data_IF_924090303566
#
_entry.id   IF_924090303566
#
_cell.length_a   1.000
_cell.length_b   1.000
_cell.length_c   1.000
_cell.angle_alpha   90.00
_cell.angle_beta   90.00
_cell.angle_gamma   90.00
#
_symmetry.space_group_name_H-M   'P 1'
#
loop_
_entity.id
_entity.type
_entity.pdbx_description
1 polymer ?
#
# COMPACT_ATOMS: atom_id res chain seq x y z
N UNK A 1 23.22 21.78 20.15
CA UNK A 1 21.30 21.87 19.97
C UNK A 1 21.68 21.36 19.16
N UNK A 2 21.48 19.69 18.65
CA UNK A 2 21.40 18.74 17.69
C UNK A 2 20.68 19.38 16.57
N UNK A 3 20.54 19.78 15.41
CA UNK A 3 20.06 20.10 14.64
C UNK A 3 19.63 18.85 13.94
N UNK A 4 18.36 18.61 14.47
CA UNK A 4 17.67 16.82 14.54
C UNK A 4 17.05 16.84 12.60
N UNK A 5 18.26 16.62 11.94
CA UNK A 5 18.35 16.59 10.42
C UNK A 5 16.84 15.82 10.30
N UNK A 6 16.72 15.83 8.92
CA UNK A 6 15.53 14.95 8.09
C UNK A 6 15.64 13.48 8.20
N UNK A 7 15.53 12.38 8.96
CA UNK A 7 16.37 10.98 9.20
C UNK A 7 14.77 10.30 9.25
N UNK A 8 14.60 9.08 8.60
CA UNK A 8 13.55 8.60 8.47
C UNK A 8 13.89 6.96 8.02
N UNK A 9 13.61 6.14 9.04
CA UNK A 9 13.33 4.64 9.16
C UNK A 9 12.67 3.99 8.09
N UNK A 10 12.67 3.48 6.81
CA UNK A 10 11.59 2.63 6.11
C UNK A 10 11.77 1.28 6.53
N UNK A 11 10.90 0.80 7.23
CA UNK A 11 10.65 -0.44 7.07
C UNK A 11 10.18 -2.01 5.74
N UNK A 12 10.74 -2.80 4.85
CA UNK A 12 10.14 -2.85 3.95
C UNK A 12 11.03 -1.90 2.57
N UNK A 13 12.02 -1.34 2.64
CA UNK A 13 12.66 -0.81 1.81
C UNK A 13 13.19 -1.43 0.65
N UNK A 14 13.08 -2.31 0.87
CA UNK A 14 13.52 -3.76 -0.42
C UNK A 14 12.55 -4.17 -0.83
N UNK A 15 11.28 -4.16 -0.31
CA UNK A 15 10.16 -4.30 -0.90
C UNK A 15 9.27 -3.22 -2.12
N UNK A 16 8.46 -3.56 -2.72
CA UNK A 16 7.81 -2.58 -4.21
C UNK A 16 7.97 -1.21 -4.01
N UNK A 17 6.84 -1.02 -2.72
CA UNK A 17 6.31 0.59 -2.59
C UNK A 17 8.15 1.19 -1.85
N UNK A 18 8.70 0.19 -1.15
CA UNK A 18 10.09 0.82 -0.36
C UNK A 18 10.92 1.67 -1.45
N UNK A 19 10.75 0.52 -2.88
CA UNK A 19 11.89 0.76 -3.83
C UNK A 19 11.67 2.08 -4.68
N UNK A 20 10.82 2.32 -4.38
CA UNK A 20 10.23 4.02 -5.20
C UNK A 20 9.82 5.13 -4.48
N UNK A 21 9.44 4.69 -2.91
CA UNK A 21 9.62 5.70 -1.78
C UNK A 21 11.40 6.47 -1.33
N UNK A 22 12.10 5.76 -1.14
CA UNK A 22 13.58 5.71 -0.72
C UNK A 22 14.16 6.62 -2.09
N UNK A 23 13.96 6.23 -2.72
CA UNK A 23 14.37 8.17 -3.59
C UNK A 23 13.83 8.85 -3.48
N UNK A 24 12.57 8.78 -3.16
CA UNK A 24 11.82 10.20 -3.56
C UNK A 24 12.18 10.87 -2.39
N UNK A 25 12.09 9.91 -1.11
CA UNK A 25 12.69 10.60 0.20
C UNK A 25 14.32 11.27 -0.27
N UNK A 26 14.91 10.38 -0.56
CA UNK A 26 16.74 10.70 -0.83
C UNK A 26 16.76 12.32 -1.38
N UNK A 27 15.74 12.29 -2.70
CA UNK A 27 15.45 13.76 -3.66
C UNK A 27 15.06 14.82 -2.92
N UNK A 28 14.24 14.70 -1.83
CA UNK A 28 13.53 15.40 -0.99
C UNK A 28 14.43 15.99 0.50
N UNK A 29 15.85 15.33 0.07
CA UNK A 29 16.90 15.81 1.57
C UNK A 29 16.38 15.29 2.86
N UNK A 30 15.80 14.11 2.75
CA UNK A 30 15.72 13.26 4.18
C UNK A 30 17.08 12.31 4.29
N UNK A 31 17.97 11.52 5.04
CA UNK A 31 18.52 10.71 5.24
C UNK A 31 17.02 9.38 5.84
N UNK A 32 17.68 8.36 4.67
CA UNK A 32 17.23 7.09 4.28
C UNK A 32 17.75 6.13 5.26
N UNK A 33 17.39 5.81 6.10
CA UNK A 33 17.99 4.40 6.73
C UNK A 33 16.61 3.27 6.47
N UNK A 34 17.56 1.89 6.37
CA UNK A 34 16.47 1.02 5.30
C UNK A 34 16.92 -0.15 6.38
N UNK A 35 15.45 -0.39 7.17
CA UNK A 35 15.55 -2.10 7.79
C UNK A 35 15.22 -3.14 7.06
N UNK A 36 16.05 -3.91 6.94
CA UNK A 36 15.91 -5.08 6.08
C UNK A 36 16.23 -6.76 7.09
N UNK A 37 15.41 -7.93 6.54
CA UNK A 37 15.38 -8.92 7.29
C UNK A 37 16.85 -9.76 7.21
N UNK A 38 17.40 -9.25 5.68
CA UNK A 38 18.59 -9.97 5.79
C UNK A 38 19.32 -8.76 4.68
N UNK A 39 20.78 -8.88 4.54
CA UNK A 39 21.70 -7.72 3.90
C UNK A 39 20.73 -7.59 2.48
N UNK A 40 20.67 -6.96 1.76
CA UNK A 40 19.73 -6.02 0.45
C UNK A 40 21.07 -5.29 -0.55
N UNK A 41 21.95 -4.87 0.44
CA UNK A 41 23.00 -3.90 -0.63
C UNK A 41 22.07 -2.39 -0.77
N UNK A 42 21.45 -1.81 0.17
CA UNK A 42 20.83 -0.94 0.07
C UNK A 42 22.27 0.22 1.31
N UNK A 43 22.14 1.06 0.57
CA UNK A 43 22.55 2.23 1.62
C UNK A 43 22.05 2.47 2.52
N UNK A 44 22.92 2.86 3.85
CA UNK A 44 22.21 2.74 5.39
C UNK A 44 21.19 1.60 5.59
N UNK A 45 21.64 0.55 5.23
CA UNK A 45 21.01 -0.34 5.63
C UNK A 45 20.90 -0.89 7.11
N UNK A 46 20.10 -1.21 7.92
CA UNK A 46 20.49 -2.00 9.27
C UNK A 46 19.67 -3.37 8.92
N UNK A 47 20.42 -4.67 9.52
CA UNK A 47 19.73 -5.82 9.36
C UNK A 47 19.08 -6.38 10.69
N UNK A 48 18.06 -6.02 11.09
CA UNK A 48 16.78 -6.66 11.84
C UNK A 48 15.99 -7.79 11.98
N UNK A 49 16.61 -9.15 11.26
CA UNK A 49 16.03 -10.11 10.90
C UNK A 49 14.44 -10.25 10.52
N UNK A 50 13.93 -11.51 11.40
CA UNK A 50 12.36 -11.74 11.32
C UNK A 50 11.59 -10.49 12.10
N UNK A 51 10.42 -9.70 11.53
CA UNK A 51 9.66 -8.51 12.38
C UNK A 51 8.79 -9.39 13.20
N UNK A 52 8.84 -8.98 14.62
CA UNK A 52 7.89 -9.88 15.24
C UNK A 52 7.72 -8.80 16.99
N UNK A 53 7.43 -9.73 18.30
CA UNK A 53 7.17 -8.67 19.22
C UNK A 53 8.60 -8.49 20.05
N UNK A 54 9.81 -9.45 19.63
CA UNK A 54 11.02 -9.58 20.30
C UNK A 54 12.02 -8.74 19.05
N UNK A 55 11.84 -8.33 18.11
CA UNK A 55 12.67 -7.54 17.46
C UNK A 55 13.18 -6.22 17.95
N UNK A 56 14.82 -5.81 17.75
CA UNK A 56 14.78 -4.98 18.95
C UNK A 56 15.53 -3.85 17.79
N UNK A 57 15.10 -3.08 17.65
CA UNK A 57 15.12 -1.56 16.80
C UNK A 57 15.98 -0.38 17.37
N UNK A 58 16.68 -0.50 18.51
CA UNK A 58 17.71 0.27 19.12
C UNK A 58 18.36 0.80 18.28
N UNK A 59 19.15 -0.04 17.66
CA UNK A 59 20.23 0.87 16.56
C UNK A 59 19.92 1.40 15.10
N UNK A 60 18.64 0.24 14.79
CA UNK A 60 17.86 1.14 13.76
C UNK A 60 17.19 2.54 13.46
N UNK A 61 16.86 2.72 15.15
CA UNK A 61 15.95 4.25 15.34
C UNK A 61 17.02 4.95 15.97
N UNK A 62 18.28 5.04 16.17
CA UNK A 62 19.39 5.71 16.45
C UNK A 62 19.53 7.22 15.83
N UNK A 63 18.85 8.15 16.44
CA UNK A 63 19.17 9.70 15.30
C UNK A 63 17.96 9.74 14.40
N UNK A 64 16.75 9.14 14.16
CA UNK A 64 15.57 8.56 13.64
C UNK A 64 14.51 9.61 14.25
N UNK A 65 14.05 10.34 13.02
CA UNK A 65 13.18 11.38 13.43
C UNK A 65 11.96 11.36 12.81
N UNK A 66 11.85 10.22 12.15
CA UNK A 66 10.33 9.60 11.44
C UNK A 66 10.57 8.38 11.11
N UNK A 67 9.30 7.51 10.88
CA UNK A 67 9.29 6.06 10.66
C UNK A 67 8.31 5.62 9.67
N UNK A 68 8.38 5.37 8.43
CA UNK A 68 7.73 4.69 7.78
C UNK A 68 7.64 3.35 7.76
N UNK A 69 6.22 2.92 8.30
CA UNK A 69 6.16 0.85 8.54
C UNK A 69 5.52 0.31 6.77
N UNK A 70 6.21 -0.02 6.10
CA UNK A 70 5.59 -0.52 5.11
C UNK A 70 6.03 -2.38 4.71
N UNK A 71 6.70 -2.86 5.98
CA UNK A 71 6.45 -4.55 5.71
C UNK A 71 5.40 -4.98 6.64
N UNK A 72 5.26 -5.72 5.80
CA UNK A 72 3.65 -6.81 6.39
C UNK A 72 4.25 -8.20 5.70
N UNK A 73 3.14 -8.55 6.36
CA UNK A 73 2.95 -10.51 5.59
C UNK A 73 1.91 -10.16 5.18
N UNK A 74 2.36 -10.55 3.68
CA UNK A 74 0.83 -10.41 2.60
C UNK A 74 0.66 -11.75 1.58
N UNK A 75 0.07 -12.54 1.46
CA UNK A 75 -0.22 -13.49 0.28
C UNK A 75 -0.05 -14.93 0.60
N UNK A 76 0.09 -15.30 2.07
CA UNK A 76 0.20 -16.46 1.76
C UNK A 76 -1.27 -17.03 2.54
N UNK A 77 -1.81 -18.41 1.89
CA UNK A 77 -2.58 -18.55 1.83
C UNK A 77 -3.03 -20.18 2.64
N UNK A 78 -2.21 -20.71 2.40
CA UNK A 78 -1.64 -22.22 2.51
C UNK A 78 -0.81 -22.78 4.00
N UNK A 79 -0.65 -21.88 4.98
CA UNK A 79 0.00 -22.10 6.05
C UNK A 79 -0.58 -22.62 7.42
N UNK A 80 -0.51 -23.81 8.08
CA UNK A 80 -1.02 -24.19 8.91
C UNK A 80 -1.02 -23.33 10.15
N UNK A 81 -0.49 -22.22 10.14
CA UNK A 81 0.40 -21.96 11.08
C UNK A 81 -0.12 -19.84 10.59
N UNK A 82 -0.43 -19.65 9.79
CA UNK A 82 -1.24 -18.40 8.82
C UNK A 82 -1.44 -17.45 10.29
N UNK A 83 -2.38 -17.73 10.89
CA UNK A 83 -2.88 -16.63 11.86
C UNK A 83 -2.17 -16.22 12.87
N UNK A 84 -1.23 -17.10 13.53
CA UNK A 84 -0.43 -17.15 14.60
C UNK A 84 0.80 -15.68 13.69
N UNK A 85 1.40 -16.40 12.01
CA UNK A 85 2.61 -15.31 11.52
C UNK A 85 1.78 -14.53 11.02
N UNK A 86 0.38 -14.14 10.74
CA UNK A 86 -0.20 -12.60 10.32
C UNK A 86 0.08 -11.88 11.79
N UNK A 87 -0.48 -12.46 13.19
CA UNK A 87 0.16 -11.79 14.07
C UNK A 87 1.15 -11.40 15.00
N UNK A 88 1.92 -12.58 14.61
CA UNK A 88 3.21 -12.18 15.10
C UNK A 88 4.25 -10.62 14.35
N UNK A 89 4.19 -10.87 13.08
CA UNK A 89 4.32 -10.01 11.99
C UNK A 89 3.37 -8.26 11.99
N UNK A 90 2.27 -8.74 11.57
CA UNK A 90 1.53 -7.26 11.62
C UNK A 90 0.84 -6.56 12.35
N UNK A 91 0.93 -7.31 13.61
CA UNK A 91 -0.10 -6.77 14.42
C UNK A 91 1.49 -6.72 15.90
N UNK A 92 1.84 -7.82 16.52
CA UNK A 92 2.49 -7.58 17.40
C UNK A 92 3.86 -7.14 16.90
N UNK A 93 4.86 -7.13 15.92
CA UNK A 93 5.85 -6.75 15.55
C UNK A 93 5.50 -5.26 14.99
N UNK A 94 4.88 -4.86 14.39
CA UNK A 94 4.58 -3.03 14.19
C UNK A 94 3.98 -2.48 15.74
N UNK A 95 2.97 -3.27 16.66
CA UNK A 95 3.21 -2.72 17.88
C UNK A 95 4.30 -2.40 18.33
N UNK A 96 5.19 -3.63 18.11
CA UNK A 96 7.03 -3.62 19.26
C UNK A 96 7.65 -2.20 18.59
N UNK A 97 7.51 -1.96 17.13
CA UNK A 97 8.18 -1.03 16.22
C UNK A 97 7.99 0.38 16.99
N UNK A 98 6.63 0.47 16.67
CA UNK A 98 5.62 1.70 17.30
C UNK A 98 5.98 2.18 18.64
N UNK A 99 6.24 1.41 19.54
CA UNK A 99 6.27 1.56 20.88
C UNK A 99 7.55 1.66 21.39
N UNK A 100 9.02 1.16 20.46
CA UNK A 100 10.22 1.44 20.75
C UNK A 100 10.30 2.76 19.75
N UNK A 101 9.97 2.99 18.78
CA UNK A 101 9.63 4.30 17.59
C UNK A 101 9.56 5.25 19.13
N UNK A 102 7.96 5.24 19.47
CA UNK A 102 7.87 6.47 21.15
C UNK A 102 8.87 7.01 21.98
N UNK A 103 9.59 5.59 22.39
CA UNK A 103 10.13 5.75 23.38
C UNK A 103 11.71 6.19 22.80
N UNK A 104 12.41 6.25 22.33
CA UNK A 104 13.01 6.62 21.11
C UNK A 104 13.11 7.88 20.66
N UNK A 105 11.75 8.55 20.92
CA UNK A 105 11.70 9.91 20.31
C UNK A 105 11.60 10.57 19.14
N UNK A 106 11.11 9.39 18.04
CA UNK A 106 10.59 9.86 17.00
C UNK A 106 9.03 10.19 17.10
N UNK A 107 9.29 11.42 16.43
CA UNK A 107 7.90 12.62 16.30
C UNK A 107 6.84 11.99 15.26
N UNK A 108 7.15 10.97 14.00
CA UNK A 108 5.99 10.78 12.74
C UNK A 108 6.67 9.37 12.85
N UNK A 109 5.33 8.52 13.01
CA UNK A 109 5.42 7.42 12.48
C UNK A 109 3.87 6.79 11.26
N UNK A 110 4.42 6.56 10.27
CA UNK A 110 3.60 6.33 9.15
C UNK A 110 3.12 5.25 9.18
N UNK A 111 1.97 4.01 8.99
CA UNK A 111 1.56 3.03 9.39
C UNK A 111 0.86 2.47 7.58
N UNK A 112 1.21 1.93 6.82
CA UNK A 112 0.86 1.31 5.66
C UNK A 112 0.02 0.57 5.91
N UNK A 113 -1.42 0.54 5.59
CA UNK A 113 -2.70 0.06 6.13
C UNK A 113 -3.29 -0.84 4.47
N UNK A 114 -4.53 -0.77 4.40
CA UNK A 114 -5.17 -1.46 3.11
C UNK A 114 -6.75 -1.03 3.56
N UNK A 115 -6.85 -0.45 2.21
CA UNK A 115 -8.70 -0.38 2.19
C UNK A 115 -9.33 -1.42 2.18
N UNK A 116 -8.70 -2.83 2.32
CA UNK A 116 -9.45 -4.36 2.82
C UNK A 116 -9.86 -4.31 4.48
N UNK A 117 -9.40 -3.16 4.95
CA UNK A 117 -9.77 -3.22 6.62
C UNK A 117 -11.82 -2.59 6.49
N UNK A 118 -11.72 -1.94 5.63
CA UNK A 118 -13.14 -1.79 5.10
C UNK A 118 -14.14 -2.58 4.53
N UNK A 119 -13.78 -4.06 4.50
CA UNK A 119 -14.36 -4.91 3.05
C UNK A 119 -13.43 -5.00 1.23
N UNK A 120 -14.35 -5.99 0.59
CA UNK A 120 -13.68 -5.98 -0.29
C UNK A 120 -14.46 -5.25 -1.66
N UNK A 121 -15.57 -4.43 -1.73
CA UNK A 121 -16.32 -3.82 -2.19
C UNK A 121 -17.21 -2.87 -1.30
N UNK A 122 -18.20 -1.95 -1.79
CA UNK A 122 -18.80 -0.87 -1.79
C UNK A 122 -20.18 -0.94 -2.86
N UNK A 123 -20.42 -2.19 -3.52
CA UNK A 123 -21.23 -2.56 -4.40
C UNK A 123 -22.70 -1.97 -3.68
N UNK A 124 -23.40 -1.04 -4.84
CA UNK A 124 -24.43 -0.05 -3.98
C UNK A 124 -24.74 0.70 -2.53
N UNK A 125 -23.44 0.90 -2.73
CA UNK A 125 -23.51 2.19 -1.49
C UNK A 125 -22.10 3.33 -2.08
N UNK A 126 -21.91 4.23 -1.15
CA UNK A 126 -21.43 5.83 -1.21
C UNK A 126 -19.99 5.19 -1.49
N UNK A 127 -18.94 5.81 -1.88
CA UNK A 127 -17.42 5.88 -1.63
C UNK A 127 -17.33 5.68 -0.11
N UNK A 128 -16.31 4.70 0.32
CA UNK A 128 -15.69 4.59 1.47
C UNK A 128 -15.06 6.07 1.89
N UNK A 129 -15.37 6.05 3.40
CA UNK A 129 -14.67 6.85 3.94
C UNK A 129 -13.80 6.90 5.08
N UNK A 130 -12.88 7.48 5.88
CA UNK A 130 -12.36 7.15 7.01
C UNK A 130 -12.94 6.89 8.19
N UNK A 131 -13.93 7.19 8.45
CA UNK A 131 -14.93 7.23 9.11
C UNK A 131 -16.26 5.77 8.73
N UNK A 132 -15.91 5.03 7.79
CA UNK A 132 -16.50 3.96 8.27
C UNK A 132 -16.85 2.54 8.96
N UNK A 133 -17.58 2.32 9.28
CA UNK A 133 -17.31 0.68 10.10
C UNK A 133 -16.57 -0.51 9.07
N UNK A 134 -15.14 -0.64 10.00
CA UNK A 134 -14.48 -1.73 9.48
C UNK A 134 -15.33 -2.58 9.29
N UNK A 135 -15.04 -3.31 8.87
CA UNK A 135 -15.55 -4.85 8.41
C UNK A 135 -14.65 -5.82 7.18
N UNK A 136 -13.53 -5.75 8.08
CA UNK A 136 -12.06 -6.44 7.71
C UNK A 136 -12.10 -7.90 7.47
N UNK A 137 -11.63 -8.05 5.89
CA UNK A 137 -11.58 -10.05 5.64
C UNK A 137 -10.52 -10.08 5.05
N UNK A 138 -10.43 -11.76 5.41
CA UNK A 138 -9.13 -12.25 5.30
C UNK A 138 -8.44 -12.14 6.32
N UNK A 139 -7.30 -12.67 6.68
CA UNK A 139 -6.22 -12.48 7.73
C UNK A 139 -5.93 -11.52 7.50
N UNK A 140 -5.23 -10.99 6.46
CA UNK A 140 -4.32 -9.79 5.44
C UNK A 140 -5.01 -8.62 6.61
N UNK A 141 -6.37 -8.26 6.19
CA UNK A 141 -7.11 -7.12 6.39
C UNK A 141 -7.96 -7.24 7.68
N UNK A 142 -7.63 -8.29 8.38
CA UNK A 142 -7.79 -8.56 10.16
C UNK A 142 -6.85 -8.22 10.96
N UNK A 143 -5.40 -8.48 10.48
CA UNK A 143 -4.19 -8.06 11.04
C UNK A 143 -3.84 -6.73 10.72
N UNK A 144 -4.34 -5.80 10.03
CA UNK A 144 -4.10 -4.37 9.65
C UNK A 144 -4.98 -3.71 10.57
N UNK A 145 -6.51 -4.29 10.55
CA UNK A 145 -7.25 -3.63 11.35
C UNK A 145 -6.60 -3.54 12.71
N UNK A 146 -6.45 -4.73 13.28
CA UNK A 146 -6.07 -5.21 14.91
C UNK A 146 -4.54 -4.06 14.91
N UNK A 147 -3.66 -3.79 14.20
CA UNK A 147 -2.10 -2.86 14.22
C UNK A 147 -3.26 -1.93 14.55
N UNK A 148 -4.20 -1.37 13.60
CA UNK A 148 -4.77 -0.07 13.76
C UNK A 148 -4.77 0.37 14.76
N UNK A 149 -5.97 -0.13 15.62
CA UNK A 149 -6.85 0.07 16.57
C UNK A 149 -5.50 0.22 18.10
N UNK A 150 -4.57 -0.82 17.83
CA UNK A 150 -3.36 -0.57 19.27
C UNK A 150 -2.46 0.49 18.69
N UNK A 151 -2.28 1.05 17.12
CA UNK A 151 -1.33 2.28 16.89
C UNK A 151 -2.45 3.44 17.58
N UNK A 152 -3.76 3.05 17.78
CA UNK A 152 -4.78 4.37 18.01
C UNK A 152 -4.29 4.33 19.51
N UNK A 153 -4.79 3.65 20.27
CA UNK A 153 -4.52 4.15 21.98
C UNK A 153 -2.90 4.18 22.20
N UNK A 154 -1.95 3.74 21.23
CA UNK A 154 -0.18 4.14 21.47
C UNK A 154 -0.49 5.48 21.28
N UNK A 155 -0.95 6.08 20.01
CA UNK A 155 -0.99 7.68 20.01
C UNK A 155 -1.62 8.26 21.03
N UNK A 156 -2.48 7.74 21.80
CA UNK A 156 -3.20 8.45 22.85
C UNK A 156 -2.27 8.40 24.43
N UNK A 157 -1.13 7.73 24.37
CA UNK A 157 -0.37 8.23 25.44
C UNK A 157 1.19 7.95 25.26
N UNK A 158 1.30 8.65 23.55
CA UNK A 158 2.36 8.97 23.48
C UNK A 158 2.49 10.28 22.72
N UNK A 159 3.08 11.23 22.46
CA UNK A 159 3.61 12.67 21.89
C UNK A 159 3.94 12.39 20.60
N UNK A 160 4.04 11.27 19.94
CA UNK A 160 4.39 10.45 18.45
C UNK A 160 3.24 10.60 17.45
N UNK A 161 3.35 11.38 16.37
CA UNK A 161 1.88 11.25 15.29
C UNK A 161 2.25 10.42 14.76
N UNK A 162 0.99 9.32 14.80
CA UNK A 162 0.63 8.52 13.61
C UNK A 162 -0.50 8.98 12.54
N UNK A 163 0.18 7.87 11.67
CA UNK A 163 -0.83 8.69 10.10
C UNK A 163 -0.73 6.88 9.75
N UNK A 164 -1.78 6.51 9.61
CA UNK A 164 -2.37 5.55 8.85
C UNK A 164 -2.98 5.67 7.75
N UNK A 165 -2.55 4.97 6.68
CA UNK A 165 -2.79 5.16 4.98
C UNK A 165 -3.39 3.87 4.90
N UNK A 166 -4.82 4.12 4.18
CA UNK A 166 -5.27 3.06 3.69
C UNK A 166 -5.58 2.92 2.17
N UNK A 167 -4.60 1.84 1.39
CA UNK A 167 -4.46 2.64 -0.15
C UNK A 167 -5.72 1.56 -0.40
N UNK A 168 -5.86 1.18 -1.93
CA UNK A 168 -6.67 0.51 -2.30
C UNK A 168 -5.41 -0.51 -3.56
N UNK A 169 -5.62 -0.86 -4.41
CA UNK A 169 -4.44 -1.72 -5.28
C UNK A 169 -3.83 -0.55 -5.65
N UNK A 170 -2.23 -0.83 -4.80
CA UNK A 170 -0.96 0.41 -5.42
C UNK A 170 -0.68 -0.54 -6.78
N UNK A 171 -0.60 0.40 -7.65
CA UNK A 171 0.28 -0.15 -8.84
C UNK A 171 1.94 0.79 -9.22
N UNK A 172 2.08 -0.30 -10.23
CA UNK A 172 3.76 0.85 -10.98
C UNK A 172 4.83 -0.29 -11.14
N UNK A 173 5.96 0.03 -11.59
CA UNK A 173 7.28 -1.05 -11.98
C UNK A 173 7.32 -2.02 -10.44
N UNK A 174 7.35 -3.23 -10.90
CA UNK A 174 7.69 -4.19 -10.05
C UNK A 174 6.75 -4.79 -8.91
N UNK A 175 5.29 -4.16 -9.27
CA UNK A 175 4.39 -4.73 -8.29
C UNK A 175 3.74 -5.46 -8.78
N UNK A 176 3.43 -6.65 -8.01
CA UNK A 176 2.74 -7.94 -7.89
C UNK A 176 1.38 -8.49 -7.33
N UNK A 177 0.89 -9.35 -7.73
CA UNK A 177 -0.59 -10.15 -7.26
C UNK A 177 -1.31 -9.79 -8.75
N UNK A 178 -2.79 -8.66 -8.40
CA UNK A 178 -3.27 -8.79 -10.10
C UNK A 178 -3.23 -7.72 -11.16
N UNK A 179 -2.30 -6.77 -10.29
CA UNK A 179 -1.56 -6.05 -11.74
C UNK A 179 -0.35 -6.86 -12.49
N UNK A 180 0.20 -7.20 -11.71
CA UNK A 180 1.17 -8.03 -12.26
C UNK A 180 0.72 -9.87 -13.56
N UNK A 181 -0.62 -9.92 -13.44
CA UNK A 181 -1.21 -11.22 -13.44
C UNK A 181 -1.73 -10.34 -14.94
N UNK A 182 -2.37 -9.47 -15.01
CA UNK A 182 -3.21 -8.72 -15.80
C UNK A 182 -1.86 -8.56 -16.89
N UNK A 183 -0.70 -7.15 -16.43
CA UNK A 183 0.17 -7.38 -17.14
C UNK A 183 0.92 -8.50 -17.85
N UNK A 184 0.94 -9.33 -17.44
CA UNK A 184 1.21 -10.73 -18.01
C UNK A 184 0.65 -11.27 -19.17
N UNK A 185 -0.84 -10.98 -18.65
CA UNK A 185 -2.23 -11.61 -19.34
C UNK A 185 -2.05 -10.77 -20.98
N UNK A 186 -1.84 -9.24 -20.36
CA UNK A 186 -1.62 -8.39 -21.77
C UNK A 186 -0.16 -9.48 -22.56
N UNK A 187 0.91 -8.97 -21.91
CA UNK A 187 2.10 -9.41 -22.68
C UNK A 187 1.67 -11.04 -23.66
N UNK A 188 1.03 -11.86 -23.46
CA UNK A 188 0.72 -12.97 -23.78
C UNK A 188 -0.64 -12.98 -24.99
N UNK A 189 -0.98 -11.70 -24.80
CA UNK A 189 -2.05 -11.45 -25.71
C UNK A 189 -2.95 -12.19 -25.51
N UNK A 190 -3.67 -12.68 -24.08
CA UNK A 190 -4.52 -13.78 -23.65
C UNK A 190 -6.15 -12.94 -23.26
N UNK A 191 -7.03 -13.43 -24.40
CA UNK A 191 -8.32 -12.95 -24.44
C UNK A 191 -8.91 -12.77 -23.04
N UNK A 192 -9.53 -11.95 -22.53
CA UNK A 192 -9.92 -11.47 -20.60
C UNK A 192 -11.58 -11.35 -21.07
N UNK A 193 -12.44 -11.96 -20.12
CA UNK A 193 -13.72 -12.01 -20.29
C UNK A 193 -14.55 -10.97 -19.43
N UNK A 194 -13.70 -9.83 -19.35
CA UNK A 194 -14.04 -8.63 -18.71
C UNK A 194 -15.19 -7.66 -19.58
N UNK A 195 -15.49 -7.40 -20.79
CA UNK A 195 -15.84 -6.53 -21.26
C UNK A 195 -17.45 -5.76 -20.98
N UNK A 196 -17.68 -6.70 -20.39
CA UNK A 196 -19.27 -6.57 -19.68
C UNK A 196 -19.13 -6.03 -18.60
N UNK A 197 -18.26 -5.69 -17.71
CA UNK A 197 -18.44 -4.90 -16.32
C UNK A 197 -18.59 -4.05 -16.34
N UNK A 198 -19.39 -3.42 -15.28
CA UNK A 198 -19.61 -2.29 -15.31
C UNK A 198 -18.91 -1.56 -13.94
N UNK A 199 -18.30 -2.02 -13.14
CA UNK A 199 -17.71 -1.40 -11.81
C UNK A 199 -16.69 -0.06 -11.70
N UNK A 200 -16.87 0.54 -10.43
CA UNK A 200 -15.83 1.53 -10.45
C UNK A 200 -15.11 1.49 -9.05
N UNK A 201 -13.64 1.30 -9.74
CA UNK A 201 -12.39 0.89 -8.56
C UNK A 201 -11.41 2.27 -8.83
N UNK A 202 -11.18 2.19 -7.15
CA UNK A 202 -10.02 3.40 -7.10
C UNK A 202 -8.96 2.20 -7.09
N UNK A 203 -7.60 2.66 -7.69
CA UNK A 203 -6.66 2.67 -7.99
C UNK A 203 -5.25 3.80 -7.03
N UNK A 204 -4.31 3.37 -7.24
CA UNK A 204 -3.11 4.47 -6.62
C UNK A 204 -1.75 3.99 -7.70
N UNK A 205 -1.17 5.07 -7.72
CA UNK A 205 0.07 4.78 -8.61
C UNK A 205 0.99 5.15 -7.51
N UNK A 206 2.22 4.49 -7.57
CA UNK A 206 3.25 4.49 -6.23
C UNK A 206 3.71 5.57 -6.24
N UNK A 207 4.12 6.51 -7.16
CA UNK A 207 4.23 7.86 -7.08
C UNK A 207 3.46 8.76 -6.24
N UNK A 208 2.31 8.64 -6.34
CA UNK A 208 1.34 9.25 -6.11
C UNK A 208 1.26 8.63 -3.91
N UNK A 209 1.48 7.97 -4.25
CA UNK A 209 1.46 6.98 -2.41
C UNK A 209 2.87 7.80 -2.02
N UNK A 210 4.03 7.82 -2.76
CA UNK A 210 5.02 8.23 -2.17
C UNK A 210 5.18 9.63 -1.78
N UNK A 211 4.13 10.21 -3.05
CA UNK A 211 4.04 11.44 -2.53
C UNK A 211 3.56 12.10 -1.39
N UNK A 212 2.41 11.43 -1.31
CA UNK A 212 1.39 11.88 -0.20
C UNK A 212 1.97 11.57 1.00
N UNK A 213 3.03 10.57 1.22
CA UNK A 213 3.90 10.02 2.32
C UNK A 213 4.74 11.16 3.12
N UNK A 214 5.61 11.73 1.52
CA UNK A 214 6.65 12.63 1.88
C UNK A 214 5.79 13.79 1.99
N UNK A 215 4.64 14.41 1.70
CA UNK A 215 3.89 15.63 1.95
C UNK A 215 3.54 15.20 3.53
N UNK A 216 3.14 13.91 3.85
CA UNK A 216 2.92 13.92 5.74
C UNK A 216 3.77 13.85 6.49
N UNK A 217 5.43 13.83 6.15
CA UNK A 217 6.54 14.04 6.81
C UNK A 217 7.07 15.01 7.00
N UNK A 218 6.67 15.93 5.99
CA UNK A 218 7.14 17.17 5.89
C UNK A 218 6.30 18.19 5.90
N UNK A 219 5.21 18.31 6.04
CA UNK A 219 3.78 19.12 6.79
C UNK A 219 2.70 18.13 7.71
N UNK A 220 3.50 18.36 8.90
CA UNK A 220 2.53 17.32 9.88
C UNK A 220 1.42 18.68 9.86
N UNK A 221 0.08 18.06 9.64
CA UNK A 221 -1.01 18.74 10.43
C UNK A 221 -1.08 18.84 11.72
N UNK A 222 -1.39 20.39 12.40
CA UNK A 222 -1.77 20.36 13.63
C UNK A 222 -2.90 19.94 14.35
N UNK A 223 -2.75 18.94 15.64
CA UNK A 223 -4.49 18.37 16.00
C UNK A 223 -4.00 17.54 16.46
N UNK A 224 -4.65 15.85 15.59
CA UNK A 224 -4.40 14.61 16.67
C UNK A 224 -3.25 14.37 16.60
N UNK A 225 -2.71 13.70 16.98
CA UNK A 225 -1.60 12.37 17.32
C UNK A 225 -2.04 11.20 16.42
N UNK A 226 -3.26 11.09 16.12
CA UNK A 226 -3.67 10.01 15.45
C UNK A 226 -4.38 10.01 14.15
N UNK A 227 -4.06 9.94 12.86
CA UNK A 227 -4.91 10.31 11.98
C UNK A 227 -5.18 9.07 10.70
N UNK A 228 -6.13 9.28 9.88
CA UNK A 228 -6.70 8.18 8.88
C UNK A 228 -6.75 8.92 7.62
N UNK A 229 -5.94 8.65 6.72
CA UNK A 229 -6.36 8.54 5.43
C UNK A 229 -6.66 7.38 4.16
N UNK A 230 -7.86 7.68 3.68
CA UNK A 230 -7.66 6.61 2.37
C UNK A 230 -7.16 7.88 1.01
N UNK A 231 -6.49 7.05 0.20
CA UNK A 231 -5.48 7.62 -0.58
C UNK A 231 -5.48 6.90 -2.09
N UNK A 232 -6.00 7.83 -2.93
CA UNK A 232 -6.34 7.36 -3.82
C UNK A 232 -5.83 8.14 -5.31
N UNK A 233 -5.76 7.16 -6.26
CA UNK A 233 -5.72 8.46 -7.87
C UNK A 233 -7.06 9.14 -7.91
N UNK A 234 -6.90 10.09 -8.62
CA UNK A 234 -8.21 11.14 -8.83
C UNK A 234 -9.00 10.48 -9.69
N UNK A 235 -8.97 9.58 -10.28
CA UNK A 235 -9.98 9.09 -11.32
C UNK A 235 -9.86 7.84 -10.77
N UNK A 236 -11.39 7.36 -10.98
CA UNK A 236 -11.76 5.86 -10.51
C UNK A 236 -12.59 5.22 -11.94
N UNK A 237 -11.67 3.80 -12.25
CA UNK A 237 -12.01 3.36 -13.27
C UNK A 237 -12.67 2.00 -13.23
N UNK A 238 -13.25 1.42 -14.15
CA UNK A 238 -13.83 0.20 -14.40
C UNK A 238 -12.82 -0.83 -14.87
N UNK A 239 -12.97 -2.04 -14.18
CA UNK A 239 -11.89 -2.89 -14.76
C UNK A 239 -11.59 -2.96 -15.70
N UNK A 240 -12.49 -2.94 -17.23
CA UNK A 240 -12.21 -2.83 -18.46
C UNK A 240 -11.43 -1.88 -18.86
N UNK A 241 -11.77 -0.60 -18.38
CA UNK A 241 -11.07 0.36 -18.48
C UNK A 241 -9.60 0.76 -18.01
N UNK A 242 -9.41 0.02 -17.09
CA UNK A 242 -8.07 0.13 -16.57
C UNK A 242 -7.14 -1.03 -17.26
N UNK A 243 -7.86 -1.80 -17.76
CA UNK A 243 -7.11 -3.16 -18.73
C UNK A 243 -6.71 -1.99 -19.77
N UNK A 244 -7.94 -1.56 -20.30
CA UNK A 244 -7.19 -0.78 -22.01
C UNK A 244 -6.30 0.30 -21.47
N UNK A 245 -6.33 1.07 -20.35
CA UNK A 245 -5.36 2.64 -19.88
C UNK A 245 -3.69 1.26 -19.55
N UNK A 246 -3.87 0.10 -19.55
CA UNK A 246 -2.67 -0.92 -19.30
C UNK A 246 -2.32 -1.58 -20.62
N UNK A 247 -3.22 -1.65 -21.21
CA UNK A 247 -3.15 -2.03 -22.47
C UNK A 247 -1.60 -0.98 -23.52
N UNK A 248 -2.33 0.63 -23.41
CA UNK A 248 -1.69 1.52 -24.36
C UNK A 248 -0.46 1.65 -23.56
N UNK A 249 -0.61 1.76 -22.32
CA UNK A 249 1.01 2.25 -21.29
C UNK A 249 1.48 1.06 -22.11
N UNK A 250 1.46 -0.14 -22.31
CA UNK A 250 2.46 -1.34 -22.65
C UNK A 250 2.45 -1.65 -23.92
N UNK A 251 1.80 -0.33 -25.08
CA UNK A 251 1.94 -0.59 -26.58
C UNK A 251 1.28 -1.88 -26.72
N UNK A 252 0.09 -2.41 -26.20
CA UNK A 252 -0.36 -3.54 -26.85
C UNK A 252 -1.80 -3.40 -26.79
N UNK A 253 -2.97 -3.61 -27.67
CA UNK A 253 -4.04 -3.93 -27.70
C UNK A 253 -4.48 -4.41 -27.17
N UNK A 254 -6.13 -4.67 -25.87
CA UNK A 254 -5.98 -5.54 -25.42
C UNK A 254 -7.21 -6.18 -26.27
N UNK A 255 -7.50 -7.46 -25.41
CA UNK A 255 -8.41 -8.42 -26.09
C UNK A 255 -9.54 -9.00 -25.20
N UNK A 256 -10.48 -7.72 -25.03
CA UNK A 256 -11.01 -8.12 -23.98
C UNK A 256 -12.78 -8.33 -24.94
N UNK A 257 -13.09 -9.24 -24.22
CA UNK A 257 -14.90 -9.82 -25.17
C UNK A 257 -15.83 -10.10 -23.37
N UNK A 258 -17.20 -9.89 -24.47
CA UNK A 258 -18.29 -9.74 -23.16
C UNK A 258 -18.92 -11.10 -22.51
N UNK A 259 -18.56 -11.35 -21.51
CA UNK A 259 -19.42 -12.22 -20.76
C UNK A 259 -20.09 -11.76 -19.67
N UNK A 260 -21.39 -12.52 -19.66
CA UNK A 260 -22.36 -11.33 -18.40
C UNK A 260 -21.76 -11.61 -16.88
N UNK A 261 -21.54 -10.73 -15.90
CA UNK A 261 -20.71 -10.81 -14.94
C UNK A 261 -20.68 -11.98 -13.73
N UNK A 262 -22.66 -12.70 -13.96
CA UNK A 262 -23.30 -13.62 -13.28
C UNK A 262 -22.49 -14.94 -14.36
N UNK A 263 -22.08 -15.26 -15.03
CA UNK A 263 -21.44 -16.47 -15.04
C UNK A 263 -19.48 -16.44 -14.51
N UNK A 264 -19.36 -15.43 -14.44
CA UNK A 264 -18.18 -15.16 -13.96
C UNK A 264 -17.96 -15.17 -12.33
N UNK A 265 -18.93 -14.31 -11.65
CA UNK A 265 -19.34 -15.15 -10.58
C UNK A 265 -19.17 -16.03 -10.31
N UNK A 266 -20.42 -16.94 -10.92
CA UNK A 266 -20.71 -18.37 -11.19
C UNK A 266 -18.97 -19.61 -10.84
N UNK A 267 -18.20 -19.41 -11.92
CA UNK A 267 -16.93 -19.78 -12.41
C UNK A 267 -15.78 -19.33 -11.18
N UNK A 268 -15.70 -18.01 -10.90
CA UNK A 268 -14.83 -17.87 -9.99
C UNK A 268 -15.25 -18.47 -8.06
N UNK A 269 -16.36 -18.20 -8.04
CA UNK A 269 -16.96 -19.15 -6.77
C UNK A 269 -16.79 -21.10 -6.86
N UNK A 270 -16.53 -21.45 -8.19
CA UNK A 270 -16.99 -22.88 -8.43
C UNK A 270 -15.41 -23.25 -8.38
N UNK A 271 -14.52 -22.58 -8.67
CA UNK A 271 -13.07 -22.80 -8.71
C UNK A 271 -12.30 -22.39 -7.43
N UNK A 272 -13.16 -21.93 -5.97
CA UNK A 272 -12.55 -21.14 -5.01
C UNK A 272 -12.09 -20.27 -4.86
N UNK A 273 -11.90 -19.27 -6.03
CA UNK A 273 -11.24 -18.06 -6.00
C UNK A 273 -12.32 -16.95 -5.90
N UNK A 274 -13.21 -16.46 -4.55
CA UNK A 274 -13.57 -15.76 -4.12
C UNK A 274 -13.22 -14.00 -4.09
N UNK A 275 -12.32 -14.05 -4.12
CA UNK A 275 -10.65 -13.26 -3.63
C UNK A 275 -10.36 -12.15 -5.77
N UNK A 276 -10.65 -13.02 -6.21
CA UNK A 276 -10.22 -13.12 -7.72
C UNK A 276 -11.53 -11.97 -8.09
N UNK A 277 -12.45 -12.70 -8.38
CA UNK A 277 -13.93 -12.34 -8.03
C UNK A 277 -14.61 -10.97 -7.29
N UNK A 278 -14.49 -10.47 -6.61
CA UNK A 278 -14.12 -9.61 -5.73
C UNK A 278 -13.29 -7.99 -6.20
N UNK A 279 -12.07 -8.65 -6.34
CA UNK A 279 -11.25 -7.95 -7.22
C UNK A 279 -11.26 -7.43 -8.13
N UNK A 280 -11.62 -7.90 -9.21
CA UNK A 280 -11.91 -7.83 -10.81
C UNK A 280 -13.38 -7.34 -11.12
N UNK A 281 -14.36 -7.93 -10.32
CA UNK A 281 -16.19 -7.83 -10.17
C UNK A 281 -16.68 -6.62 -9.84
N UNK A 282 -16.29 -6.55 -8.24
CA UNK A 282 -16.91 -5.86 -7.44
C UNK A 282 -16.69 -3.80 -7.25
N UNK A 283 -17.42 -3.38 -7.15
CA UNK A 283 -16.92 -2.00 -7.39
C UNK A 283 -15.79 -1.51 -6.12
N UNK A 284 -15.05 -0.76 -5.77
CA UNK A 284 -14.58 -0.30 -4.72
C UNK A 284 -13.77 1.29 -4.63
N UNK A 285 -14.70 1.93 -4.39
CA UNK A 285 -14.73 3.48 -4.51
C UNK A 285 -14.88 4.00 -3.21
N UNK A 286 -13.57 5.21 -3.55
CA UNK A 286 -12.99 6.17 -2.26
C UNK A 286 -13.43 7.28 -2.52
N UNK A 287 -13.61 7.69 -1.34
CA UNK A 287 -13.61 9.37 -0.98
C UNK A 287 -12.84 9.68 -0.23
N UNK A 288 -11.57 10.17 -1.10
CA UNK A 288 -10.18 11.10 -0.76
C UNK A 288 -10.08 12.66 -0.31
N UNK A 289 -11.64 13.19 -0.01
CA UNK A 289 -11.36 14.19 0.27
C UNK A 289 -10.37 14.89 1.33
N UNK A 290 -10.22 13.89 2.67
CA UNK A 290 -9.15 14.08 3.99
C UNK A 290 -7.96 14.69 3.42
N UNK A 291 -7.86 13.37 2.73
CA UNK A 291 -6.26 13.74 1.64
C UNK A 291 -6.13 14.93 1.18
N UNK A 292 -7.53 15.21 0.39
CA UNK A 292 -7.38 16.67 -0.51
C UNK A 292 -7.27 18.00 0.00
N UNK A 293 -7.96 17.84 1.41
CA UNK A 293 -7.75 19.06 2.61
C UNK A 293 -6.29 19.43 2.72
N UNK A 294 -5.51 18.55 3.17
CA UNK A 294 -4.49 18.65 3.48
C UNK A 294 -3.28 19.17 2.82
N UNK A 295 -3.66 19.65 1.41
CA UNK A 295 -3.28 20.01 0.04
C UNK A 295 -2.75 19.46 -1.19
N UNK A 296 -2.27 18.39 -0.21
CA UNK A 296 -1.97 16.88 -1.34
C UNK A 296 -2.80 16.65 -2.58
N UNK A 297 -2.20 17.10 -3.60
CA UNK A 297 -2.59 16.62 -5.05
C UNK A 297 -2.06 15.35 -5.65
N UNK A 298 -2.57 14.53 -5.90
CA UNK A 298 -2.18 13.09 -7.07
C UNK A 298 -1.12 13.87 -8.09
N UNK A 299 0.20 13.57 -8.05
CA UNK A 299 0.98 13.93 -9.09
C UNK A 299 0.97 13.61 -10.34
N UNK A 300 0.71 11.81 -10.64
CA UNK A 300 0.57 11.87 -11.98
C UNK A 300 -0.75 11.00 -12.32
N UNK A 301 -1.45 11.02 -13.24
CA UNK A 301 -2.44 10.70 -13.68
C UNK A 301 -2.08 8.97 -13.91
N UNK A 302 -3.58 7.69 -14.14
CA UNK A 302 -3.44 6.57 -14.09
C UNK A 302 -3.03 6.41 -15.27
N UNK A 303 -2.59 7.08 -16.64
CA UNK A 303 -1.73 6.90 -18.05
C UNK A 303 -0.47 7.45 -17.67
N UNK A 304 0.05 8.31 -17.07
CA UNK A 304 1.78 8.48 -16.23
C UNK A 304 1.46 7.58 -15.50
N UNK A 305 1.13 7.03 -14.47
CA UNK A 305 1.38 6.17 -13.53
C UNK A 305 1.53 4.52 -14.13
N UNK A 306 0.88 4.60 -15.20
CA UNK A 306 1.08 3.23 -15.97
C UNK A 306 1.76 3.45 -16.89
N UNK A 307 2.77 4.50 -17.67
CA UNK A 307 3.99 4.32 -18.81
C UNK A 307 5.00 4.46 -17.55
N UNK A 308 4.82 5.27 -16.85
CA UNK A 308 6.29 5.16 -15.53
C UNK A 308 6.65 3.63 -15.06
N UNK A 309 4.79 2.62 -15.05
CA UNK A 309 5.43 1.18 -14.69
C UNK A 309 6.22 0.76 -15.93
N UNK A 310 6.14 0.65 -16.99
CA UNK A 310 6.87 0.57 -17.86
C UNK A 310 8.20 0.80 -18.59
N UNK A 311 8.19 2.22 -18.05
CA UNK A 311 9.66 2.45 -18.71
C UNK A 311 10.82 2.39 -17.80
N UNK A 312 10.42 2.07 -16.62
CA UNK A 312 11.81 1.43 -15.81
C UNK A 312 12.27 -0.37 -16.03
N UNK A 313 11.07 -0.94 -16.63
CA UNK A 313 11.41 -2.29 -17.15
C UNK A 313 12.27 -2.56 -18.29
N UNK A 314 11.85 -1.20 -19.19
CA UNK A 314 12.72 -1.24 -20.86
C UNK A 314 14.45 -0.97 -20.03
N UNK A 315 14.52 -0.26 -19.33
CA UNK A 315 15.76 0.07 -19.08
C UNK A 315 16.69 -1.37 -18.49
N UNK A 316 16.18 -1.79 -17.91
CA UNK A 316 16.83 -3.47 -17.03
C UNK A 316 16.88 -4.39 -17.83
N UNK A 317 16.09 -4.66 -19.24
CA UNK A 317 16.29 -5.45 -20.09
C UNK A 317 17.44 -4.90 -21.19
N UNK A 318 17.85 -3.67 -21.04
CA UNK A 318 18.80 -3.37 -21.84
C UNK A 318 20.09 -3.54 -21.48
N UNK A 319 20.45 -3.73 -20.46
CA UNK A 319 21.39 -3.93 -19.75
C UNK A 319 21.74 -5.56 -19.42
#
# INVERSE_FOLDING_TARGET
MSVNGKSVLITGANGFIGRHLAPALLNAGWKVRSAVRSPAGLADEVVIGAIGPGTDWRVALDGVSAVVHLAARVHHKDEEHAVKLYREVNIDGAMNLARQAAKAGVREFIFLSTILVHGRSNDGRRPFTEEDILTPRGLYGMSKAAAEAGLKMLAHDSAMRITVIRPPLVYGAGAKGNFALLTRALKLRIPLPFAAIRNQRAFLAVQNLSSFILQRLTQPQPGSNFDIFLVADSQQVSTPEFIEHLAIASGKRPRLFRVPPEFLSSFFRMIGREDTHHSLLGSLELDISKALATGWRPQVSIDEGLILAFSVQATKSAL
#
